data_IF_153859415491
#
_entry.id   IF_153859415491
#
_cell.length_a   1.000
_cell.length_b   1.000
_cell.length_c   1.000
_cell.angle_alpha   90.00
_cell.angle_beta   90.00
_cell.angle_gamma   90.00
#
_symmetry.space_group_name_H-M   'P 1'
#
loop_
_entity.id
_entity.type
_entity.pdbx_description
1 polymer ?
#
# COMPACT_ATOMS: atom_id res chain seq x y z
N UNK A 1 27.62 -11.71 -4.72
CA UNK A 1 27.40 -12.84 -5.47
C UNK A 1 26.21 -11.83 -6.55
N UNK A 2 26.27 -12.04 -7.77
CA UNK A 2 25.19 -11.20 -9.21
C UNK A 2 24.47 -12.29 -9.45
N UNK A 3 22.97 -11.33 -9.66
CA UNK A 3 21.89 -12.35 -9.91
C UNK A 3 21.59 -11.39 -11.15
N UNK A 4 21.47 -12.15 -12.62
CA UNK A 4 20.63 -11.89 -13.67
C UNK A 4 19.07 -11.53 -13.61
N UNK A 5 18.21 -10.74 -13.94
CA UNK A 5 17.00 -10.28 -13.92
C UNK A 5 15.86 -11.25 -13.89
N UNK A 6 16.59 -12.61 -14.59
CA UNK A 6 15.49 -13.93 -14.75
C UNK A 6 16.23 -14.60 -13.39
N UNK A 7 17.58 -14.52 -13.11
CA UNK A 7 17.46 -15.04 -11.31
C UNK A 7 16.65 -14.28 -10.45
N UNK A 8 16.88 -13.39 -10.27
CA UNK A 8 16.52 -11.85 -9.04
C UNK A 8 14.87 -11.88 -9.22
N UNK A 9 14.09 -12.18 -10.67
CA UNK A 9 12.90 -12.71 -10.32
C UNK A 9 12.63 -14.00 -9.94
N UNK A 10 13.09 -14.96 -10.35
CA UNK A 10 12.69 -16.65 -9.60
C UNK A 10 13.31 -16.29 -7.94
N UNK A 11 14.24 -15.51 -7.47
CA UNK A 11 14.18 -15.66 -5.97
C UNK A 11 13.50 -14.94 -5.13
N UNK A 12 12.66 -13.62 -5.73
CA UNK A 12 11.73 -13.00 -5.50
C UNK A 12 10.13 -12.64 -5.71
N UNK A 13 10.15 -13.98 -6.55
CA UNK A 13 8.72 -14.31 -7.10
C UNK A 13 8.44 -12.37 -7.97
N UNK A 14 9.20 -11.56 -7.76
CA UNK A 14 8.75 -10.80 -8.57
C UNK A 14 8.72 -10.67 -10.07
N UNK A 15 7.94 -10.61 -11.09
CA UNK A 15 7.82 -10.57 -12.82
C UNK A 15 9.21 -9.54 -12.85
N UNK A 16 9.87 -10.24 -13.89
CA UNK A 16 11.11 -9.48 -15.04
C UNK A 16 10.18 -8.05 -15.55
N UNK A 17 8.96 -7.82 -15.50
CA UNK A 17 9.04 -6.23 -15.90
C UNK A 17 8.26 -5.37 -14.71
N UNK A 18 7.63 -6.10 -13.62
CA UNK A 18 7.92 -5.49 -12.94
C UNK A 18 9.09 -4.78 -12.12
N UNK A 19 10.58 -5.53 -12.24
CA UNK A 19 11.91 -5.46 -11.99
C UNK A 19 12.31 -4.31 -12.81
N UNK A 20 12.04 -4.36 -14.25
CA UNK A 20 11.89 -3.48 -15.24
C UNK A 20 11.44 -2.28 -14.73
N UNK A 21 10.54 -2.05 -14.33
CA UNK A 21 9.41 -1.15 -14.09
C UNK A 21 10.00 -0.38 -13.02
N UNK A 22 10.19 -0.78 -11.92
CA UNK A 22 11.24 -0.53 -10.38
C UNK A 22 12.25 0.58 -10.92
N UNK A 23 13.43 -0.25 -12.54
CA UNK A 23 14.29 0.47 -12.66
C UNK A 23 14.24 1.95 -13.53
N UNK A 24 13.07 2.02 -14.45
CA UNK A 24 12.38 2.85 -14.76
C UNK A 24 11.72 4.43 -14.19
N UNK A 25 11.56 3.64 -12.94
CA UNK A 25 11.27 4.80 -11.74
C UNK A 25 12.22 5.26 -11.05
N UNK A 26 13.48 4.64 -11.12
CA UNK A 26 14.11 4.73 -10.42
C UNK A 26 14.52 4.09 -8.99
N UNK A 27 13.43 3.09 -8.43
CA UNK A 27 13.31 2.77 -7.58
C UNK A 27 14.24 1.65 -7.33
N UNK A 28 14.43 1.07 -8.06
CA UNK A 28 15.47 -0.27 -8.26
C UNK A 28 16.78 -0.39 -9.20
N UNK A 29 17.77 0.04 -8.76
CA UNK A 29 18.84 0.21 -10.25
C UNK A 29 19.01 -0.97 -10.37
N UNK A 30 19.65 -1.85 -11.78
CA UNK A 30 20.86 -2.89 -11.69
C UNK A 30 22.14 -2.39 -11.16
N UNK A 31 22.89 -3.29 -10.45
CA UNK A 31 24.33 -3.14 -10.11
C UNK A 31 25.06 -2.49 -11.77
N UNK A 32 24.91 -3.02 -12.62
CA UNK A 32 25.56 -2.94 -13.95
C UNK A 32 24.73 -3.19 -15.39
N UNK A 33 24.51 -2.96 -16.07
CA UNK A 33 24.24 -3.18 -17.70
C UNK A 33 25.39 -3.82 -18.36
N UNK A 34 25.32 -5.18 -18.71
CA UNK A 34 26.19 -5.05 -19.55
C UNK A 34 25.91 -4.61 -21.19
N UNK A 35 26.87 -4.86 -21.85
CA UNK A 35 26.76 -3.93 -23.54
C UNK A 35 25.33 -4.98 -24.38
N UNK A 36 25.51 -5.82 -23.86
CA UNK A 36 24.40 -6.38 -24.62
C UNK A 36 22.98 -6.22 -23.80
N UNK A 37 22.79 -5.49 -23.06
CA UNK A 37 21.57 -4.74 -22.89
C UNK A 37 20.95 -5.34 -21.42
N UNK A 38 21.90 -6.69 -20.70
CA UNK A 38 21.58 -7.63 -19.71
C UNK A 38 22.13 -7.04 -18.67
N UNK A 39 20.80 -6.92 -17.83
CA UNK A 39 20.40 -6.46 -16.15
C UNK A 39 21.17 -7.29 -14.82
N UNK A 40 22.31 -6.77 -14.01
CA UNK A 40 22.75 -7.43 -13.25
C UNK A 40 22.38 -6.68 -11.82
N UNK A 41 22.31 -7.50 -10.75
CA UNK A 41 21.87 -7.18 -9.48
C UNK A 41 22.84 -7.88 -8.45
N UNK A 42 23.74 -6.59 -7.73
CA UNK A 42 24.65 -7.08 -6.32
C UNK A 42 23.28 -7.47 -5.33
N UNK A 43 24.42 -7.90 -4.28
CA UNK A 43 23.64 -7.96 -3.33
C UNK A 43 22.68 -6.67 -2.29
N UNK A 44 23.57 -5.64 -3.02
CA UNK A 44 22.91 -4.15 -2.18
C UNK A 44 21.38 -4.04 -2.93
N UNK A 45 21.23 -4.58 -4.29
CA UNK A 45 20.03 -4.65 -4.87
C UNK A 45 19.17 -5.93 -4.32
N UNK A 46 19.83 -6.85 -3.69
CA UNK A 46 18.75 -7.68 -3.19
C UNK A 46 17.83 -7.52 -2.16
N UNK A 47 19.33 -6.69 -1.00
CA UNK A 47 18.75 -5.79 0.02
C UNK A 47 17.88 -4.99 -0.11
N UNK A 48 17.74 -4.21 -1.01
CA UNK A 48 16.84 -3.33 -1.46
C UNK A 48 15.43 -3.46 -2.20
N UNK A 49 15.62 -4.76 -2.46
CA UNK A 49 14.44 -5.14 -3.24
C UNK A 49 13.75 -5.79 -2.24
N UNK A 50 14.75 -6.44 -0.98
CA UNK A 50 13.27 -7.02 0.04
C UNK A 50 13.06 -6.00 0.63
N UNK A 51 13.48 -5.09 0.90
CA UNK A 51 13.01 -3.76 1.87
C UNK A 51 11.97 -3.08 1.12
N UNK A 52 12.11 -3.35 -0.19
CA UNK A 52 10.75 -2.73 -0.91
C UNK A 52 9.88 -3.74 -1.29
N UNK A 53 9.94 -4.83 -0.96
CA UNK A 53 8.60 -5.76 -1.07
C UNK A 53 8.18 -5.72 0.12
N UNK A 54 8.71 -5.87 1.08
CA UNK A 54 8.41 -5.41 2.66
C UNK A 54 7.54 -4.15 2.96
N UNK A 55 7.73 -2.99 2.38
CA UNK A 55 6.62 -1.98 2.24
C UNK A 55 5.76 -2.46 1.95
N UNK A 56 6.00 -2.80 0.35
CA UNK A 56 4.61 -2.85 -0.60
C UNK A 56 3.63 -4.01 0.36
N UNK A 57 4.31 -5.06 0.78
CA UNK A 57 3.41 -5.71 1.06
C UNK A 57 2.39 -5.01 2.84
N UNK A 58 3.32 -4.04 3.09
CA UNK A 58 2.45 -2.77 4.49
C UNK A 58 1.74 -2.38 3.50
N UNK A 59 1.75 -1.86 2.26
CA UNK A 59 0.65 -0.98 1.63
C UNK A 59 1.34 0.53 1.63
N UNK A 60 2.76 0.28 1.59
CA UNK A 60 3.09 1.62 1.11
C UNK A 60 3.12 1.93 -0.12
N UNK A 61 2.86 3.13 -0.76
CA UNK A 61 3.08 3.81 -1.95
C UNK A 61 4.56 3.86 -2.14
N UNK A 62 4.51 3.38 -3.76
CA UNK A 62 5.99 3.45 -4.26
C UNK A 62 7.19 4.36 -4.17
N UNK A 63 6.38 5.68 -4.46
CA UNK A 63 6.88 6.60 -4.34
C UNK A 63 7.30 7.05 -3.12
N UNK A 64 6.67 6.98 -1.94
CA UNK A 64 7.25 6.91 -0.43
C UNK A 64 8.23 6.02 -0.45
N UNK A 65 8.03 4.71 -0.61
CA UNK A 65 8.81 3.81 -0.63
C UNK A 65 10.62 4.10 -1.16
N UNK A 66 10.39 4.77 -2.00
CA UNK A 66 11.51 5.66 -2.81
C UNK A 66 12.46 6.83 -1.97
N UNK A 67 11.32 7.47 -1.59
CA UNK A 67 11.97 8.60 -0.12
C UNK A 67 12.39 7.98 1.04
N UNK A 68 12.00 6.99 1.29
CA UNK A 68 12.31 6.00 2.99
C UNK A 68 13.78 5.58 2.67
N UNK A 69 14.11 5.28 1.40
CA UNK A 69 14.89 4.39 1.08
C UNK A 69 16.60 4.91 0.06
N UNK A 70 16.04 6.63 -0.24
CA UNK A 70 17.09 6.90 -0.70
C UNK A 70 17.54 8.42 0.07
N UNK A 71 16.79 8.56 1.42
CA UNK A 71 17.20 9.76 2.41
C UNK A 71 17.90 8.70 3.39
N UNK A 72 18.96 9.22 4.06
CA UNK A 72 19.73 8.69 4.98
C UNK A 72 19.51 9.41 6.55
N UNK A 73 18.55 10.32 5.92
CA UNK A 73 18.05 10.83 7.24
C UNK A 73 16.44 10.62 8.08
N UNK A 74 15.66 10.06 6.96
CA UNK A 74 14.29 9.55 7.08
C UNK A 74 14.12 8.70 8.43
N UNK A 75 13.11 9.42 9.21
CA UNK A 75 13.39 8.42 10.45
C UNK A 75 12.38 7.32 9.71
N UNK A 76 12.57 6.10 9.44
CA UNK A 76 11.89 4.69 8.77
C UNK A 76 10.63 4.26 10.03
N UNK A 77 11.41 4.41 11.06
CA UNK A 77 9.95 4.13 11.98
C UNK A 77 9.17 4.93 12.00
N UNK A 78 9.31 6.15 12.58
CA UNK A 78 8.19 6.93 12.54
C UNK A 78 6.86 6.89 10.99
N UNK A 79 7.87 6.77 9.79
CA UNK A 79 6.49 6.57 8.87
C UNK A 79 5.93 5.56 8.74
N UNK A 80 6.56 4.47 9.36
CA UNK A 80 5.65 2.98 9.85
C UNK A 80 4.78 3.05 10.38
N UNK A 81 4.56 3.91 11.63
CA UNK A 81 3.65 4.24 12.78
C UNK A 81 2.99 5.10 12.10
N UNK A 82 3.37 5.89 11.16
CA UNK A 82 2.46 7.25 10.44
C UNK A 82 1.36 6.08 9.71
N UNK A 83 2.03 4.86 8.79
CA UNK A 83 1.04 4.06 8.07
C UNK A 83 0.23 3.26 9.13
N UNK A 84 0.98 2.98 9.61
CA UNK A 84 0.29 1.64 10.87
C UNK A 84 -1.18 2.71 11.37
N UNK A 85 -1.11 4.19 11.51
CA UNK A 85 -2.33 4.59 12.68
C UNK A 85 -3.32 5.18 11.33
N UNK A 86 -2.75 5.15 9.62
CA UNK A 86 -3.52 5.41 8.31
C UNK A 86 -4.57 4.32 8.08
N UNK A 87 -3.85 2.46 8.65
CA UNK A 87 -4.43 1.64 8.03
C UNK A 87 -5.60 0.98 9.38
N UNK A 88 -5.23 1.56 10.34
CA UNK A 88 -6.30 1.51 11.88
C UNK A 88 -6.95 2.27 11.59
N UNK A 89 -7.33 3.61 10.96
CA UNK A 89 -8.37 4.52 10.38
C UNK A 89 -9.33 3.80 9.80
N UNK A 90 -8.59 3.46 8.68
CA UNK A 90 -9.14 2.92 7.39
C UNK A 90 -9.92 1.84 7.70
N UNK A 91 -9.35 0.42 8.67
CA UNK A 91 -9.74 -0.48 9.43
C UNK A 91 -11.05 0.08 9.93
N UNK A 92 -10.91 1.15 10.86
CA UNK A 92 -12.36 1.40 11.94
C UNK A 92 -13.52 2.14 10.86
N UNK A 93 -13.29 2.46 9.66
CA UNK A 93 -13.97 3.14 8.64
C UNK A 93 -14.70 1.44 7.96
N UNK A 94 -13.98 1.10 7.58
CA UNK A 94 -14.81 -0.09 7.07
C UNK A 94 -15.60 -0.93 7.77
N UNK A 95 -15.16 -1.35 8.92
CA UNK A 95 -15.87 -1.80 10.16
C UNK A 95 -17.31 -1.12 10.32
N UNK A 96 -17.40 0.53 10.05
CA UNK A 96 -18.59 1.21 10.29
C UNK A 96 -19.09 0.85 8.86
N UNK A 97 -18.74 0.66 7.72
CA UNK A 97 -19.18 0.31 6.71
C UNK A 97 -19.93 -0.95 6.70
N UNK A 98 -19.60 -2.06 6.93
CA UNK A 98 -19.55 -3.31 6.89
C UNK A 98 -21.25 -3.42 7.73
N UNK A 99 -21.11 -2.43 8.95
CA UNK A 99 -22.23 -2.18 10.48
C UNK A 99 -23.17 -2.21 9.42
N UNK A 100 -23.35 -0.48 8.40
CA UNK A 100 -24.02 -0.49 7.91
C UNK A 100 -24.73 -1.15 6.74
N UNK A 101 -24.15 -1.87 6.13
CA UNK A 101 -24.47 -2.87 5.50
C UNK A 101 -25.39 -4.29 6.11
N UNK A 102 -24.94 -4.74 7.46
CA UNK A 102 -25.82 -5.46 8.18
C UNK A 102 -27.09 -4.90 8.65
N UNK A 103 -26.79 -3.80 8.98
CA UNK A 103 -28.31 -3.01 9.37
C UNK A 103 -29.28 -3.10 8.19
N UNK A 104 -28.81 -2.54 6.91
CA UNK A 104 -29.44 -2.34 5.56
C UNK A 104 -30.33 -3.78 5.73
N UNK A 105 -29.08 -4.90 5.60
CA UNK A 105 -29.76 -5.90 5.09
C UNK A 105 -30.97 -6.88 6.19
N UNK A 106 -30.74 -6.62 7.22
CA UNK A 106 -31.38 -7.07 8.36
C UNK A 106 -33.40 -6.20 8.08
N UNK A 107 -32.95 -5.22 7.72
CA UNK A 107 -34.06 -4.01 7.48
C UNK A 107 -35.35 -5.03 6.28
N UNK A 108 -33.92 -5.20 5.03
CA UNK A 108 -34.93 -5.83 3.91
C UNK A 108 -35.33 -7.11 4.11
N UNK A 109 -34.66 -7.88 4.54
CA UNK A 109 -34.85 -9.07 5.33
C UNK A 109 -36.38 -9.44 6.19
N UNK A 110 -36.57 -8.27 7.02
CA UNK A 110 -37.50 -8.40 8.08
C UNK A 110 -38.73 -8.11 7.12
N UNK A 111 -38.77 -6.96 5.75
CA UNK A 111 -39.84 -6.71 4.99
C UNK A 111 -40.57 -5.38 5.98
N UNK A 112 -39.71 -4.39 6.58
CA UNK A 112 -39.96 -3.43 8.03
C UNK A 112 -39.66 -2.31 6.77
N UNK A 113 -40.74 -1.37 6.60
CA UNK A 113 -40.57 -0.01 5.97
C UNK A 113 -39.25 1.27 6.58
N UNK A 114 -38.31 0.82 6.79
CA UNK A 114 -36.88 1.84 7.10
C UNK A 114 -37.88 2.93 7.14
N UNK A 115 -37.76 3.78 8.38
CA UNK A 115 -38.18 5.13 8.49
C UNK A 115 -37.48 6.03 7.90
N UNK A 116 -37.72 7.20 7.20
CA UNK A 116 -36.70 7.78 6.54
C UNK A 116 -35.19 8.35 7.29
N UNK A 117 -35.74 8.54 8.92
CA UNK A 117 -34.63 9.02 9.27
C UNK A 117 -33.40 8.07 10.02
N UNK A 118 -34.25 6.86 9.79
CA UNK A 118 -33.25 5.30 10.10
C UNK A 118 -32.02 5.17 8.54
N UNK A 119 -32.41 5.52 7.62
CA UNK A 119 -31.88 5.44 6.26
C UNK A 119 -31.04 7.01 6.10
N UNK A 120 -31.26 7.69 7.01
CA UNK A 120 -30.23 9.06 6.31
C UNK A 120 -29.53 8.91 7.71
N UNK A 121 -29.48 8.06 9.13
CA UNK A 121 -28.55 8.27 10.26
C UNK A 121 -27.29 7.90 10.00
N UNK A 122 -27.13 7.17 8.97
CA UNK A 122 -26.00 6.33 8.43
C UNK A 122 -24.88 7.17 7.91
N UNK A 123 -25.99 8.21 7.20
CA UNK A 123 -25.21 9.34 6.52
C UNK A 123 -24.86 10.76 7.40
N UNK A 124 -25.81 11.13 8.48
CA UNK A 124 -25.76 12.54 9.60
C UNK A 124 -24.45 12.07 10.28
N UNK A 125 -23.81 10.92 10.67
CA UNK A 125 -22.93 10.67 11.66
C UNK A 125 -21.49 11.22 10.51
N UNK A 126 -21.93 11.10 9.08
CA UNK A 126 -20.90 11.11 8.20
C UNK A 126 -20.58 12.91 8.19
N UNK A 127 -21.73 13.20 7.82
CA UNK A 127 -21.43 14.92 8.09
C UNK A 127 -20.81 15.45 8.78
N UNK A 128 -21.13 14.76 10.55
CA UNK A 128 -20.73 16.16 11.50
C UNK A 128 -19.28 15.84 11.62
N UNK A 129 -18.55 14.99 11.13
CA UNK A 129 -17.21 14.44 10.96
C UNK A 129 -16.01 15.60 10.74
N UNK A 130 -16.90 16.21 9.42
CA UNK A 130 -16.46 16.92 8.47
C UNK A 130 -16.55 18.39 8.25
N UNK A 131 -17.12 18.94 9.17
CA UNK A 131 -17.38 20.14 8.98
C UNK A 131 -16.76 21.02 10.04
N UNK A 132 -15.86 20.80 10.97
CA UNK A 132 -15.34 21.29 12.19
C UNK A 132 -14.15 21.38 12.11
N UNK A 133 -13.14 21.29 10.60
CA UNK A 133 -12.30 21.36 9.98
C UNK A 133 -11.70 22.29 8.94
N UNK A 134 -13.25 23.67 8.96
CA UNK A 134 -12.59 24.32 7.62
C UNK A 134 -12.99 26.28 8.91
#
# INVERSE_FOLDING_TARGET
MEYSIQELSRLSGVTTRTLRWYDQIGLLKPSRVAESGYRYYGGAEVDRLQDILYYRALGVELAQIKECLDDPSFDRLAALRNHLAALEAERERLEQLIRSVKDTIGAEERNEIMSDEQKFEVFKRRTVAHNEEV
#
